data_IF_397918008061
#
_entry.id   IF_397918008061
#
_cell.length_a   1.000
_cell.length_b   1.000
_cell.length_c   1.000
_cell.angle_alpha   90.00
_cell.angle_beta   90.00
_cell.angle_gamma   90.00
#
_symmetry.space_group_name_H-M   'P 1'
#
loop_
_entity.id
_entity.type
_entity.pdbx_description
1 polymer ?
#
# COMPACT_ATOMS: atom_id res chain seq x y z
N UNK A 1 115.13 136.76 -106.44
CA UNK A 1 115.86 137.11 -105.61
C UNK A 1 114.30 137.63 -104.82
N UNK A 2 113.42 138.28 -105.13
CA UNK A 2 112.19 138.28 -104.29
C UNK A 2 111.27 137.58 -104.02
N UNK A 3 111.68 136.31 -104.41
CA UNK A 3 110.30 135.03 -104.25
C UNK A 3 110.62 134.52 -102.94
N UNK A 4 111.86 134.85 -102.25
CA UNK A 4 111.72 134.59 -100.35
C UNK A 4 110.85 135.62 -99.76
N UNK A 5 110.75 136.78 -99.72
CA UNK A 5 110.28 137.99 -99.11
C UNK A 5 108.99 137.96 -99.21
N UNK A 6 108.32 137.37 -100.25
CA UNK A 6 106.77 136.90 -99.79
C UNK A 6 106.21 135.79 -99.15
N UNK A 7 106.87 134.40 -99.29
CA UNK A 7 106.02 133.79 -98.65
C UNK A 7 106.90 133.87 -96.98
N UNK A 8 107.15 134.87 -96.42
CA UNK A 8 107.87 135.07 -95.16
C UNK A 8 106.16 136.23 -95.05
N UNK A 9 105.18 136.89 -95.50
CA UNK A 9 104.47 137.56 -95.49
C UNK A 9 103.05 136.55 -95.38
N UNK A 10 103.06 135.27 -96.07
CA UNK A 10 101.83 134.52 -96.31
C UNK A 10 101.64 133.64 -94.99
N UNK A 11 103.13 133.61 -94.09
CA UNK A 11 103.58 132.51 -92.94
C UNK A 11 103.16 133.65 -91.78
N UNK A 12 103.33 134.72 -92.11
CA UNK A 12 102.73 136.27 -90.72
C UNK A 12 101.81 135.76 -90.72
N UNK A 13 100.86 136.01 -91.80
CA UNK A 13 99.69 136.29 -91.85
C UNK A 13 98.47 134.85 -91.25
N UNK A 14 99.24 133.41 -91.53
CA UNK A 14 98.78 132.39 -90.78
C UNK A 14 98.90 132.27 -89.54
N UNK A 15 100.06 132.92 -88.85
CA UNK A 15 100.34 132.86 -87.12
C UNK A 15 99.28 134.01 -86.93
N UNK A 16 99.24 134.79 -87.53
CA UNK A 16 98.40 136.43 -86.85
C UNK A 16 96.78 135.11 -86.88
N UNK A 17 96.58 134.37 -87.77
CA UNK A 17 94.92 133.74 -87.95
C UNK A 17 95.01 132.70 -86.44
N UNK A 18 96.02 131.60 -86.66
CA UNK A 18 95.73 131.20 -85.11
C UNK A 18 95.91 131.33 -84.01
N UNK A 19 96.74 132.47 -83.81
CA UNK A 19 96.67 133.22 -82.47
C UNK A 19 94.77 133.71 -82.00
N UNK A 20 94.56 134.02 -83.13
CA UNK A 20 92.83 134.29 -83.15
C UNK A 20 92.45 133.49 -82.73
N UNK A 21 92.60 132.47 -82.84
CA UNK A 21 91.44 131.30 -82.45
C UNK A 21 91.85 130.42 -81.36
N UNK A 22 93.43 130.80 -81.07
CA UNK A 22 93.13 130.41 -79.50
C UNK A 22 93.20 131.26 -78.58
N UNK A 23 92.67 131.77 -78.81
CA UNK A 23 91.81 133.18 -77.60
C UNK A 23 90.24 132.76 -77.81
N UNK A 24 90.19 132.37 -78.91
CA UNK A 24 88.18 132.22 -78.82
C UNK A 24 88.02 130.82 -78.38
N UNK A 25 88.84 129.56 -78.24
CA UNK A 25 88.58 128.96 -77.44
C UNK A 25 88.94 128.37 -76.05
N UNK A 26 88.59 129.45 -74.91
CA UNK A 26 89.06 129.91 -73.44
C UNK A 26 89.93 128.59 -73.07
N UNK A 27 90.56 128.02 -73.85
CA UNK A 27 92.37 127.17 -73.17
C UNK A 27 93.50 128.30 -73.37
N UNK A 28 93.19 129.16 -72.30
CA UNK A 28 94.11 130.44 -71.76
C UNK A 28 94.34 130.47 -70.17
N UNK A 29 93.61 129.74 -69.61
CA UNK A 29 93.96 130.09 -68.00
C UNK A 29 94.44 128.90 -67.47
N UNK A 30 95.52 129.41 -67.09
CA UNK A 30 96.24 128.72 -65.95
C UNK A 30 95.40 128.16 -65.02
N UNK A 31 95.93 126.52 -65.41
CA UNK A 31 95.64 125.67 -64.49
C UNK A 31 96.59 126.06 -62.56
N UNK A 32 95.82 126.63 -62.05
CA UNK A 32 96.07 127.68 -60.89
C UNK A 32 95.75 126.48 -59.74
N UNK A 33 96.56 125.00 -60.14
CA UNK A 33 96.49 124.29 -58.77
C UNK A 33 97.12 125.20 -57.77
N UNK A 34 96.67 125.60 -57.18
CA UNK A 34 96.89 126.24 -55.88
C UNK A 34 97.47 125.18 -54.24
N UNK A 35 98.95 125.37 -54.16
CA UNK A 35 99.39 124.12 -53.43
C UNK A 35 98.51 123.38 -52.28
N UNK A 36 97.58 123.95 -52.04
CA UNK A 36 96.02 123.78 -50.89
C UNK A 36 95.27 122.58 -52.08
N UNK A 37 95.25 122.98 -53.06
CA UNK A 37 94.40 121.92 -53.96
C UNK A 37 95.34 120.59 -54.46
N UNK A 38 96.19 120.89 -54.44
CA UNK A 38 97.33 119.82 -54.49
C UNK A 38 97.56 118.81 -53.73
N UNK A 39 97.48 118.82 -52.11
CA UNK A 39 97.50 118.75 -50.95
C UNK A 39 96.00 118.00 -50.65
N UNK A 40 94.81 118.58 -51.00
CA UNK A 40 93.71 117.97 -51.11
C UNK A 40 93.46 116.92 -51.85
N UNK A 41 94.04 117.06 -53.25
CA UNK A 41 93.86 116.32 -54.00
C UNK A 41 94.79 114.51 -53.43
N UNK A 42 95.62 114.71 -53.01
CA UNK A 42 96.51 113.82 -52.10
C UNK A 42 96.64 113.57 -51.77
N UNK A 43 95.30 114.52 -50.45
CA UNK A 43 94.65 113.37 -49.26
C UNK A 43 93.34 112.88 -49.63
N UNK A 44 92.65 113.40 -50.59
CA UNK A 44 91.44 112.76 -51.52
C UNK A 44 92.14 111.05 -52.36
N UNK A 45 93.31 111.19 -52.89
CA UNK A 45 94.08 110.13 -53.50
C UNK A 45 94.38 108.99 -52.01
N UNK A 46 94.67 109.45 -50.96
CA UNK A 46 94.63 108.81 -50.16
C UNK A 46 93.86 107.93 -49.40
N UNK A 47 92.63 109.02 -49.13
CA UNK A 47 91.28 108.19 -48.91
C UNK A 47 91.14 107.22 -49.99
N UNK A 48 91.32 107.40 -51.23
CA UNK A 48 90.41 106.35 -52.19
C UNK A 48 91.42 105.11 -51.84
N UNK A 49 92.72 105.55 -51.45
CA UNK A 49 93.18 104.19 -51.51
C UNK A 49 92.91 103.10 -50.22
N UNK A 50 92.94 104.11 -49.28
CA UNK A 50 92.36 103.53 -48.00
C UNK A 50 91.02 102.47 -47.91
N UNK A 51 90.17 103.74 -48.66
CA UNK A 51 88.86 102.80 -49.09
C UNK A 51 88.37 101.93 -49.93
N UNK A 52 89.76 102.45 -50.84
CA UNK A 52 90.27 100.98 -52.19
C UNK A 52 90.45 99.50 -51.18
N UNK A 53 90.98 99.77 -49.49
CA UNK A 53 91.89 98.53 -49.45
C UNK A 53 90.64 97.74 -47.99
N UNK A 54 90.16 99.13 -47.51
CA UNK A 54 89.10 98.76 -47.08
C UNK A 54 88.15 98.33 -47.47
N UNK A 55 87.68 98.00 -48.85
CA UNK A 55 86.88 97.27 -49.24
C UNK A 55 87.16 96.17 -49.89
N UNK A 56 88.18 95.98 -50.50
CA UNK A 56 89.39 94.49 -50.46
C UNK A 56 88.97 93.51 -49.47
N UNK A 57 88.75 94.31 -48.09
CA UNK A 57 89.08 93.17 -46.72
C UNK A 57 87.58 92.77 -46.93
N UNK A 58 86.69 94.15 -46.44
CA UNK A 58 85.12 93.64 -46.48
C UNK A 58 84.81 92.43 -47.81
N UNK A 59 85.21 92.81 -48.88
CA UNK A 59 84.86 91.69 -50.24
C UNK A 59 85.51 90.02 -49.47
N UNK A 60 86.64 90.56 -49.30
CA UNK A 60 87.37 88.90 -48.60
C UNK A 60 86.85 88.65 -47.30
N UNK A 61 86.00 89.15 -46.41
CA UNK A 61 85.31 89.14 -45.04
C UNK A 61 83.84 88.26 -45.49
N UNK A 62 83.49 89.17 -46.51
CA UNK A 62 82.12 88.38 -46.88
C UNK A 62 82.40 86.71 -48.02
N UNK A 63 83.62 86.88 -48.62
CA UNK A 63 83.87 85.45 -49.30
C UNK A 63 83.53 84.56 -47.64
N UNK A 64 84.52 84.68 -46.71
CA UNK A 64 84.80 83.58 -46.22
C UNK A 64 83.36 83.43 -45.10
N UNK A 65 82.26 84.40 -45.18
CA UNK A 65 81.30 84.24 -44.33
C UNK A 65 80.54 83.40 -45.04
N UNK A 66 80.65 83.37 -46.73
CA UNK A 66 79.85 82.22 -47.71
C UNK A 66 80.59 81.11 -47.57
N UNK A 67 81.60 80.59 -48.00
CA UNK A 67 82.13 79.13 -47.13
C UNK A 67 81.94 78.76 -46.58
N UNK A 68 81.33 79.54 -45.14
CA UNK A 68 81.72 79.07 -43.62
C UNK A 68 80.10 78.73 -43.61
N UNK A 69 78.72 79.26 -44.65
CA UNK A 69 77.24 79.56 -44.64
C UNK A 69 77.17 77.90 -45.61
N UNK A 70 78.12 77.97 -46.38
CA UNK A 70 78.16 76.32 -47.15
C UNK A 70 78.01 75.23 -46.44
N UNK A 71 79.40 75.51 -45.65
CA UNK A 71 80.14 74.08 -45.14
C UNK A 71 78.67 73.65 -43.83
N UNK A 72 78.31 74.79 -43.44
CA UNK A 72 77.34 74.39 -42.34
C UNK A 72 76.18 73.61 -42.65
N UNK A 73 75.73 74.46 -44.12
CA UNK A 73 74.73 73.83 -45.10
C UNK A 73 74.75 72.36 -45.19
N UNK A 74 76.25 71.69 -45.91
CA UNK A 74 76.57 70.54 -45.89
C UNK A 74 76.36 69.77 -44.52
N UNK A 75 76.94 70.15 -43.24
CA UNK A 75 76.59 69.30 -42.20
C UNK A 75 74.90 69.21 -41.46
N UNK A 76 74.05 69.98 -42.26
CA UNK A 76 72.68 70.10 -41.50
C UNK A 76 72.13 68.57 -42.37
N UNK A 77 72.80 68.25 -43.81
CA UNK A 77 72.09 67.56 -44.25
C UNK A 77 72.20 66.02 -43.63
N UNK A 78 72.94 66.00 -43.13
CA UNK A 78 73.03 64.76 -42.29
C UNK A 78 72.38 64.35 -41.13
N UNK A 79 71.34 64.98 -40.52
CA UNK A 79 70.88 64.96 -39.34
C UNK A 79 69.33 64.88 -40.15
N UNK A 80 68.93 64.72 -40.69
CA UNK A 80 67.50 64.89 -41.37
C UNK A 80 67.28 62.99 -41.63
N UNK A 81 68.42 62.47 -41.78
CA UNK A 81 68.55 60.70 -41.66
C UNK A 81 68.17 60.24 -40.66
N UNK A 82 68.72 61.07 -39.41
CA UNK A 82 68.49 60.24 -37.69
C UNK A 82 66.57 60.42 -37.68
N UNK A 83 66.15 61.83 -37.82
CA UNK A 83 65.07 61.92 -37.25
C UNK A 83 63.80 60.87 -38.32
N UNK A 84 64.78 61.00 -39.63
CA UNK A 84 63.54 59.86 -39.99
C UNK A 84 63.45 58.46 -39.89
N UNK A 85 64.41 57.95 -39.31
CA UNK A 85 64.65 56.35 -38.77
C UNK A 85 63.79 56.50 -37.43
N UNK A 86 63.72 57.92 -36.62
CA UNK A 86 62.92 57.88 -34.92
C UNK A 86 61.88 57.97 -35.19
N UNK A 87 61.36 58.60 -36.01
CA UNK A 87 59.97 58.76 -36.77
C UNK A 87 59.20 57.94 -37.34
N UNK A 88 59.75 57.21 -37.88
CA UNK A 88 60.10 55.67 -38.54
C UNK A 88 59.76 54.80 -37.51
N UNK A 89 60.56 54.63 -36.48
CA UNK A 89 60.34 53.68 -35.36
C UNK A 89 58.98 54.01 -34.10
N UNK A 90 59.27 55.38 -34.29
CA UNK A 90 58.10 55.30 -33.23
C UNK A 90 56.66 55.38 -33.99
N UNK A 91 56.30 55.40 -35.33
CA UNK A 91 55.80 55.09 -36.37
C UNK A 91 55.16 54.19 -36.22
N UNK A 92 56.16 52.68 -36.51
CA UNK A 92 56.28 51.17 -36.58
C UNK A 92 55.23 50.92 -35.14
N UNK A 93 56.02 51.42 -33.83
CA UNK A 93 55.49 51.33 -32.78
C UNK A 93 54.03 51.71 -32.08
N UNK A 94 53.30 52.64 -32.75
CA UNK A 94 52.56 53.71 -33.18
C UNK A 94 51.52 52.80 -33.87
N UNK A 95 51.70 52.16 -34.94
CA UNK A 95 51.03 51.30 -35.45
C UNK A 95 50.99 49.43 -35.16
N UNK A 96 52.08 49.33 -34.49
CA UNK A 96 52.09 47.66 -33.77
C UNK A 96 51.29 47.96 -32.43
N UNK A 97 51.25 49.03 -31.72
CA UNK A 97 50.40 49.65 -30.25
C UNK A 97 49.26 49.85 -30.70
N UNK A 98 48.86 50.82 -31.80
CA UNK A 98 47.31 49.90 -32.32
C UNK A 98 46.95 49.05 -33.13
N UNK A 99 47.41 48.32 -33.36
CA UNK A 99 47.15 46.92 -34.34
C UNK A 99 47.16 45.99 -33.40
N UNK A 100 48.21 46.31 -31.76
CA UNK A 100 48.17 45.49 -30.62
C UNK A 100 46.50 46.12 -29.61
N UNK A 101 46.03 46.86 -29.37
CA UNK A 101 45.22 47.47 -28.90
C UNK A 101 43.52 47.34 -30.04
N UNK A 102 43.83 47.35 -31.11
CA UNK A 102 42.70 46.96 -32.23
C UNK A 102 42.68 45.21 -31.68
N UNK A 103 43.68 44.73 -31.53
CA UNK A 103 43.74 42.94 -31.62
C UNK A 103 43.10 42.98 -30.05
N UNK A 104 43.56 43.75 -28.82
CA UNK A 104 42.83 43.10 -27.95
C UNK A 104 41.35 44.03 -27.65
N UNK A 105 40.74 44.58 -28.49
CA UNK A 105 39.67 45.26 -28.30
C UNK A 105 38.64 44.33 -28.81
N UNK A 106 39.53 43.81 -30.37
CA UNK A 106 38.87 42.48 -30.91
C UNK A 106 38.47 41.48 -30.32
N UNK A 107 39.69 40.71 -29.58
CA UNK A 107 39.40 39.81 -28.79
C UNK A 107 38.63 39.80 -27.30
N UNK A 108 38.57 41.59 -26.64
CA UNK A 108 37.18 41.72 -25.87
C UNK A 108 36.22 41.67 -26.46
N UNK A 109 35.93 41.99 -27.42
CA UNK A 109 34.76 42.00 -28.38
C UNK A 109 34.13 40.42 -27.98
N UNK A 110 34.85 39.91 -28.95
CA UNK A 110 34.68 37.85 -28.99
C UNK A 110 34.48 37.48 -27.82
N UNK A 111 35.08 38.07 -26.49
CA UNK A 111 35.17 37.62 -25.44
C UNK A 111 33.66 37.68 -25.15
N UNK A 112 33.51 39.21 -25.10
CA UNK A 112 31.84 39.59 -24.41
C UNK A 112 30.72 39.03 -25.34
N UNK A 113 30.64 38.77 -26.43
CA UNK A 113 29.88 37.51 -27.04
C UNK A 113 29.77 36.47 -26.58
N UNK A 114 30.87 36.08 -26.61
CA UNK A 114 31.18 34.54 -26.32
C UNK A 114 30.62 34.02 -24.74
N UNK A 115 30.81 35.21 -23.37
CA UNK A 115 30.26 35.55 -22.29
C UNK A 115 28.62 35.69 -22.10
N UNK A 116 28.26 36.38 -23.07
CA UNK A 116 26.50 36.86 -23.48
C UNK A 116 25.93 35.60 -23.48
N UNK A 117 26.41 35.11 -25.31
CA UNK A 117 26.31 33.54 -25.81
C UNK A 117 26.03 32.48 -24.78
N UNK A 118 27.47 32.39 -23.05
CA UNK A 118 27.16 31.45 -22.47
C UNK A 118 26.35 31.77 -21.63
N UNK A 119 26.03 32.66 -21.11
CA UNK A 119 24.98 33.33 -19.85
C UNK A 119 22.91 33.03 -20.73
N UNK A 120 23.27 33.31 -22.00
CA UNK A 120 22.13 33.10 -22.68
C UNK A 120 21.82 31.59 -21.92
N UNK A 121 22.47 31.19 -22.89
CA UNK A 121 22.33 29.46 -22.91
C UNK A 121 22.25 28.64 -21.46
N UNK A 122 23.11 29.41 -20.05
CA UNK A 122 23.01 29.11 -18.94
C UNK A 122 21.14 29.26 -18.26
N UNK A 123 20.69 30.43 -18.85
CA UNK A 123 19.12 30.67 -18.68
C UNK A 123 18.68 29.78 -19.04
N UNK A 124 18.53 29.29 -20.07
CA UNK A 124 17.99 27.97 -20.80
C UNK A 124 18.38 26.69 -20.39
N UNK A 125 19.27 26.58 -19.82
CA UNK A 125 19.64 25.21 -19.18
C UNK A 125 18.40 25.19 -17.52
N UNK A 126 18.44 26.52 -16.76
CA UNK A 126 17.83 26.68 -15.58
C UNK A 126 16.55 26.61 -16.20
N UNK A 127 15.89 27.31 -17.28
CA UNK A 127 14.43 27.16 -17.49
C UNK A 127 13.92 25.58 -18.14
N UNK A 128 14.95 24.62 -18.81
CA UNK A 128 15.15 23.15 -19.15
C UNK A 128 14.78 22.67 -17.70
N UNK A 129 15.91 22.71 -16.76
CA UNK A 129 16.21 21.85 -15.77
C UNK A 129 14.86 22.17 -14.78
N UNK A 130 14.22 23.18 -14.89
CA UNK A 130 12.76 23.28 -14.09
C UNK A 130 12.11 22.82 -15.19
N UNK A 131 11.41 22.76 -16.32
CA UNK A 131 10.91 22.04 -16.85
C UNK A 131 10.96 20.58 -16.84
N UNK A 132 12.06 20.04 -16.45
CA UNK A 132 12.42 18.19 -16.24
C UNK A 132 11.74 18.40 -14.87
N UNK A 133 11.80 19.10 -13.67
CA UNK A 133 11.60 19.29 -12.85
C UNK A 133 9.93 18.85 -12.81
N UNK A 134 9.45 19.78 -13.18
CA UNK A 134 7.60 19.78 -13.18
C UNK A 134 7.33 18.12 -13.93
N UNK A 135 7.99 18.08 -14.91
CA UNK A 135 7.61 16.37 -15.61
C UNK A 135 8.13 15.63 -15.10
N UNK A 136 8.60 15.81 -14.49
CA UNK A 136 9.03 14.65 -13.53
C UNK A 136 8.25 14.09 -12.56
N UNK A 137 7.65 15.30 -11.46
CA UNK A 137 6.17 15.31 -10.69
C UNK A 137 5.20 15.01 -11.52
N UNK A 138 4.80 15.37 -12.51
CA UNK A 138 3.69 15.17 -13.30
C UNK A 138 3.84 13.01 -14.18
N UNK A 139 5.07 12.90 -14.43
CA UNK A 139 5.13 11.48 -14.59
C UNK A 139 4.91 10.38 -13.11
N UNK A 140 5.27 11.34 -11.83
CA UNK A 140 4.97 10.35 -10.90
C UNK A 140 3.82 10.06 -10.54
N UNK A 141 3.11 11.62 -10.97
CA UNK A 141 1.43 11.63 -10.33
C UNK A 141 0.76 10.53 -11.22
N UNK A 142 1.28 10.88 -12.58
CA UNK A 142 0.56 9.91 -13.74
C UNK A 142 0.80 8.27 -13.46
N UNK A 143 1.92 7.91 -12.93
CA UNK A 143 2.75 6.57 -12.92
C UNK A 143 1.47 6.01 -11.56
N UNK A 144 1.39 6.60 -10.84
CA UNK A 144 0.67 6.55 -9.19
C UNK A 144 -1.03 6.04 -9.78
N UNK A 145 -1.36 6.99 -10.78
CA UNK A 145 -2.57 6.68 -11.00
C UNK A 145 -3.03 5.81 -11.68
N UNK A 146 -1.86 5.15 -12.56
CA UNK A 146 -1.84 4.29 -13.74
C UNK A 146 -1.94 2.47 -12.65
N UNK A 147 -1.24 2.69 -11.58
CA UNK A 147 -1.42 1.85 -10.79
C UNK A 147 -2.40 1.92 -9.62
N UNK A 148 -2.94 2.81 -9.10
CA UNK A 148 -4.19 2.82 -8.61
C UNK A 148 -4.99 2.00 -9.01
N UNK A 149 -5.60 2.79 -10.75
CA UNK A 149 -6.46 2.73 -11.86
C UNK A 149 -6.11 0.93 -11.85
N UNK A 150 -5.10 0.15 -12.09
CA UNK A 150 -4.62 -0.93 -12.19
C UNK A 150 -5.00 -1.87 -11.17
N UNK A 151 -4.83 -1.54 -9.95
CA UNK A 151 -5.11 -2.40 -8.38
C UNK A 151 -6.64 -3.04 -8.36
N UNK A 152 -7.21 -1.29 -8.89
CA UNK A 152 -8.69 -1.36 -9.11
C UNK A 152 -9.01 -2.30 -10.11
N UNK A 153 -8.68 -2.48 -10.97
CA UNK A 153 -9.19 -3.03 -12.08
C UNK A 153 -8.96 -4.46 -12.09
N UNK A 154 -8.08 -5.23 -10.80
CA UNK A 154 -7.77 -6.43 -10.61
C UNK A 154 -8.79 -6.71 -9.52
N UNK A 155 -9.03 -5.87 -8.36
CA UNK A 155 -9.78 -6.33 -7.65
C UNK A 155 -11.26 -6.47 -7.96
N UNK A 156 -11.87 -5.75 -8.98
CA UNK A 156 -13.11 -6.06 -10.19
C UNK A 156 -13.26 -7.63 -10.91
N UNK A 157 -12.04 -7.78 -10.82
CA UNK A 157 -11.53 -8.64 -12.37
C UNK A 157 -11.67 -9.87 -10.87
N UNK A 158 -10.62 -9.97 -10.00
CA UNK A 158 -11.52 -10.93 -8.92
C UNK A 158 -13.38 -10.89 -8.57
N UNK A 159 -13.75 -10.36 -7.82
CA UNK A 159 -14.74 -10.02 -7.76
C UNK A 159 -15.87 -10.55 -9.00
N UNK A 160 -15.31 -9.93 -10.08
CA UNK A 160 -16.57 -10.69 -10.93
C UNK A 160 -16.00 -12.21 -11.11
N UNK A 161 -14.65 -12.74 -11.04
CA UNK A 161 -14.56 -14.28 -11.07
C UNK A 161 -14.83 -14.87 -10.15
N UNK A 162 -15.38 -14.26 -8.73
CA UNK A 162 -15.86 -14.69 -7.59
C UNK A 162 -17.32 -15.23 -8.08
N UNK A 163 -18.14 -13.85 -8.26
CA UNK A 163 -19.56 -13.99 -8.61
C UNK A 163 -19.90 -14.74 -9.97
N UNK A 164 -19.23 -15.35 -10.68
CA UNK A 164 -18.99 -16.08 -11.69
C UNK A 164 -19.61 -17.95 -11.07
N UNK A 165 -17.81 -18.04 -10.47
CA UNK A 165 -17.89 -19.10 -9.93
C UNK A 165 -19.23 -19.67 -8.93
N UNK A 166 -20.12 -18.36 -8.51
CA UNK A 166 -21.41 -18.72 -7.33
C UNK A 166 -22.25 -18.86 -8.30
N UNK A 167 -22.60 -18.19 -9.59
CA UNK A 167 -23.19 -18.40 -10.17
C UNK A 167 -23.13 -19.85 -10.81
N UNK A 168 -21.91 -20.58 -11.28
CA UNK A 168 -22.15 -21.92 -11.86
C UNK A 168 -22.57 -22.93 -10.64
N UNK A 169 -21.63 -22.65 -9.53
CA UNK A 169 -21.86 -23.57 -8.56
C UNK A 169 -23.19 -23.90 -7.81
N UNK A 170 -23.82 -22.55 -7.62
CA UNK A 170 -25.09 -22.42 -6.81
C UNK A 170 -26.31 -23.32 -7.58
N UNK A 171 -26.60 -23.90 -8.68
CA UNK A 171 -27.66 -25.11 -8.69
C UNK A 171 -26.72 -26.41 -8.44
N UNK A 172 -25.69 -26.56 -8.08
CA UNK A 172 -25.10 -27.77 -7.32
C UNK A 172 -25.07 -27.97 -6.33
N UNK A 173 -25.10 -26.94 -5.24
CA UNK A 173 -25.14 -26.60 -4.08
C UNK A 173 -26.75 -26.63 -3.31
N UNK A 174 -27.51 -25.74 -4.64
CA UNK A 174 -28.97 -25.93 -4.27
C UNK A 174 -29.52 -27.27 -3.84
N UNK A 175 -29.15 -28.06 -5.09
CA UNK A 175 -29.36 -29.91 -5.20
C UNK A 175 -28.70 -30.53 -4.13
N UNK A 176 -27.47 -30.16 -3.54
CA UNK A 176 -27.10 -30.91 -2.16
C UNK A 176 -27.62 -30.06 -1.25
N UNK A 177 -28.24 -29.33 -0.77
CA UNK A 177 -29.28 -29.44 0.34
C UNK A 177 -30.24 -29.82 0.22
N UNK A 178 -30.79 -29.49 -0.96
CA UNK A 178 -32.08 -29.98 -0.96
C UNK A 178 -32.21 -31.68 -0.25
N UNK A 179 -31.13 -32.21 -1.17
CA UNK A 179 -30.72 -33.58 -0.37
C UNK A 179 -30.61 -33.73 1.31
N UNK A 180 -29.83 -33.01 1.64
CA UNK A 180 -29.51 -32.72 2.96
C UNK A 180 -31.03 -32.48 3.85
N UNK A 181 -31.99 -31.83 3.00
CA UNK A 181 -33.22 -31.39 3.97
C UNK A 181 -33.80 -32.73 3.51
N UNK A 182 -33.88 -33.35 2.40
CA UNK A 182 -35.03 -34.38 2.30
C UNK A 182 -34.22 -35.33 3.40
N UNK A 183 -32.76 -35.49 3.70
CA UNK A 183 -32.51 -37.02 4.77
C UNK A 183 -33.00 -36.19 6.41
N UNK A 184 -33.31 -35.04 6.38
CA UNK A 184 -33.26 -34.17 7.60
C UNK A 184 -34.42 -34.50 7.90
N UNK A 185 -35.46 -34.81 7.15
CA UNK A 185 -37.37 -35.08 6.75
C UNK A 185 -37.31 -36.57 7.55
N UNK A 186 -36.47 -37.61 6.56
CA UNK A 186 -36.16 -38.67 6.95
C UNK A 186 -36.01 -38.88 8.29
N UNK A 187 -34.98 -38.33 8.55
CA UNK A 187 -34.56 -38.78 9.65
C UNK A 187 -36.04 -38.17 11.16
N UNK A 188 -36.67 -36.85 10.63
CA UNK A 188 -37.74 -36.38 11.31
C UNK A 188 -38.62 -37.53 11.63
N UNK A 189 -38.85 -38.27 10.61
CA UNK A 189 -39.96 -39.06 10.27
C UNK A 189 -39.99 -40.37 11.46
N UNK A 190 -38.44 -40.80 11.10
CA UNK A 190 -37.47 -42.24 11.82
C UNK A 190 -38.03 -41.59 13.50
N UNK A 191 -37.51 -40.28 14.21
CA UNK A 191 -37.59 -40.02 15.11
C UNK A 191 -39.49 -39.73 16.04
N UNK A 192 -39.95 -39.60 15.06
CA UNK A 192 -41.62 -39.79 15.38
C UNK A 192 -41.94 -41.19 15.52
N UNK A 193 -41.22 -41.83 14.56
CA UNK A 193 -41.95 -43.97 14.96
C UNK A 193 -41.28 -44.15 16.38
N UNK A 194 -40.06 -43.77 16.11
CA UNK A 194 -39.60 -44.14 17.49
C UNK A 194 -40.12 -43.30 18.99
N UNK A 195 -40.55 -41.89 19.03
CA UNK A 195 -41.23 -41.68 19.58
C UNK A 195 -42.49 -42.01 20.44
N UNK A 196 -43.18 -42.58 18.86
CA UNK A 196 -44.52 -43.67 19.55
C UNK A 196 -43.97 -44.61 20.27
N UNK A 197 -42.93 -45.29 19.59
CA UNK A 197 -42.47 -46.71 20.48
C UNK A 197 -42.06 -46.38 22.26
N UNK A 198 -41.80 -45.57 21.98
CA UNK A 198 -41.44 -44.88 23.30
C UNK A 198 -42.85 -44.59 24.33
N UNK A 199 -43.27 -44.13 23.99
CA UNK A 199 -44.39 -43.42 24.20
C UNK A 199 -45.24 -44.39 24.64
N UNK A 200 -46.02 -45.87 23.81
CA UNK A 200 -46.09 -46.92 24.48
C UNK A 200 -45.53 -47.85 25.38
N UNK A 201 -44.13 -47.90 25.36
CA UNK A 201 -43.46 -48.37 26.42
C UNK A 201 -43.94 -47.74 27.85
N UNK A 202 -43.64 -47.06 27.74
CA UNK A 202 -43.62 -45.80 28.76
C UNK A 202 -44.82 -46.18 29.69
N UNK A 203 -46.06 -45.93 28.63
CA UNK A 203 -47.28 -45.87 29.17
C UNK A 203 -47.60 -47.73 29.73
N UNK A 204 -46.77 -49.12 29.06
CA UNK A 204 -46.93 -50.02 29.36
C UNK A 204 -46.20 -50.27 30.99
N UNK A 205 -44.66 -49.51 31.32
CA UNK A 205 -44.14 -49.29 32.30
C UNK A 205 -45.12 -48.31 33.25
N UNK A 206 -45.86 -47.50 33.05
CA UNK A 206 -46.82 -47.04 34.01
C UNK A 206 -47.85 -48.04 34.58
N UNK A 207 -48.34 -49.03 33.92
CA UNK A 207 -49.40 -49.88 33.81
C UNK A 207 -48.88 -50.75 34.79
N UNK A 208 -47.63 -51.11 34.60
CA UNK A 208 -47.05 -52.51 35.36
C UNK A 208 -46.47 -51.59 36.83
N UNK A 209 -46.23 -50.33 36.69
CA UNK A 209 -45.82 -49.59 37.99
C UNK A 209 -47.50 -49.92 39.12
N UNK A 210 -48.18 -49.44 38.76
CA UNK A 210 -49.84 -49.49 39.08
C UNK A 210 -50.11 -50.71 39.86
N UNK A 211 -49.93 -52.14 38.81
CA UNK A 211 -49.89 -53.36 39.46
C UNK A 211 -49.09 -53.67 40.24
N UNK A 212 -47.84 -53.52 40.47
CA UNK A 212 -46.69 -53.87 41.37
C UNK A 212 -47.31 -52.98 42.46
N UNK A 213 -47.70 -51.80 42.78
CA UNK A 213 -47.86 -50.89 43.73
C UNK A 213 -49.06 -51.28 44.81
N UNK A 214 -50.02 -51.60 43.70
CA UNK A 214 -51.53 -52.65 44.17
C UNK A 214 -50.90 -54.04 44.91
N UNK A 215 -49.84 -55.09 44.40
CA UNK A 215 -49.44 -55.84 45.44
C UNK A 215 -49.03 -56.06 46.29
N UNK A 216 -48.14 -54.63 46.15
CA UNK A 216 -47.45 -54.18 47.63
C UNK A 216 -48.29 -54.07 48.76
N UNK A 217 -49.59 -53.41 48.07
CA UNK A 217 -50.21 -52.48 49.08
C UNK A 217 -51.05 -53.75 49.70
N UNK A 218 -51.22 -54.94 48.91
CA UNK A 218 -51.83 -56.06 49.45
C UNK A 218 -50.89 -57.32 49.85
N UNK A 219 -49.65 -57.19 49.88
CA UNK A 219 -48.97 -57.67 50.95
C UNK A 219 -48.39 -57.10 52.56
N UNK A 220 -48.84 -55.88 52.20
CA UNK A 220 -48.57 -55.29 53.51
C UNK A 220 -49.44 -55.23 54.46
N UNK A 221 -50.69 -55.30 53.35
CA UNK A 221 -52.13 -55.24 54.67
C UNK A 221 -51.72 -56.85 55.11
N UNK A 222 -51.69 -58.03 54.34
CA UNK A 222 -51.83 -59.70 55.05
C UNK A 222 -50.71 -59.25 56.05
N UNK A 223 -49.48 -58.92 55.56
CA UNK A 223 -48.38 -58.77 56.79
C UNK A 223 -48.86 -58.42 57.93
N UNK A 224 -49.58 -57.07 57.91
CA UNK A 224 -49.83 -56.24 59.05
C UNK A 224 -51.09 -56.81 60.08
N UNK A 225 -51.78 -58.11 58.99
CA UNK A 225 -53.03 -58.71 59.57
C UNK A 225 -52.49 -60.26 60.42
N UNK A 226 -51.48 -60.26 60.04
CA UNK A 226 -50.81 -61.75 60.45
C UNK A 226 -49.81 -61.37 61.56
N UNK A 227 -49.45 -59.92 61.59
CA UNK A 227 -48.73 -59.57 62.83
C UNK A 227 -50.06 -58.74 64.03
N UNK A 228 -50.64 -58.77 63.53
CA UNK A 228 -52.15 -58.32 64.46
C UNK A 228 -52.58 -59.52 64.61
N UNK A 229 -53.08 -60.58 64.37
CA UNK A 229 -53.14 -62.26 64.61
C UNK A 229 -52.40 -62.85 65.40
N UNK A 230 -50.88 -63.04 65.07
CA UNK A 230 -49.71 -63.82 66.45
C UNK A 230 -50.22 -63.10 68.05
N UNK A 231 -50.52 -62.31 68.32
CA UNK A 231 -50.26 -62.51 69.87
C UNK A 231 -52.36 -62.85 70.17
N UNK A 232 -52.46 -62.62 69.64
CA UNK A 232 -54.00 -63.45 69.80
C UNK A 232 -54.29 -65.24 69.40
N UNK A 233 -53.46 -65.11 68.88
CA UNK A 233 -52.94 -66.85 68.39
C UNK A 233 -52.35 -67.11 70.01
N UNK A 234 -51.48 -66.34 70.26
CA UNK A 234 -50.58 -67.08 71.31
C UNK A 234 -51.33 -67.16 72.55
N UNK A 235 -52.14 -65.79 73.25
CA UNK A 235 -53.28 -66.25 74.37
C UNK A 235 -54.33 -66.74 74.15
N UNK A 236 -54.19 -67.37 72.60
CA UNK A 236 -55.63 -68.89 72.87
C UNK A 236 -54.62 -69.92 72.99
N UNK A 237 -53.63 -70.22 72.21
CA UNK A 237 -53.27 -71.49 72.87
C UNK A 237 -52.79 -71.46 74.51
N UNK A 238 -52.85 -70.68 74.89
CA UNK A 238 -52.24 -70.44 76.23
C UNK A 238 -53.73 -71.11 77.58
N UNK A 239 -54.78 -70.43 76.93
CA UNK A 239 -56.48 -70.58 76.90
C UNK A 239 -56.77 -72.28 76.71
N UNK A 240 -56.12 -73.12 76.22
CA UNK A 240 -56.63 -74.08 75.70
C UNK A 240 -56.33 -75.21 76.80
N UNK A 241 -57.08 -76.28 77.04
CA UNK A 241 -57.25 -77.22 77.86
C UNK A 241 -56.61 -78.52 76.84
N UNK A 242 -56.47 -78.33 75.85
CA UNK A 242 -56.20 -79.16 74.72
C UNK A 242 -55.64 -78.33 73.15
N UNK A 243 -54.50 -78.50 72.53
CA UNK A 243 -54.33 -77.92 71.11
C UNK A 243 -54.85 -79.06 70.22
N UNK A 244 -55.37 -80.29 70.41
CA UNK A 244 -55.77 -81.31 69.37
C UNK A 244 -57.63 -81.69 69.46
N UNK A 245 -58.02 -81.20 70.63
CA UNK A 245 -58.84 -81.39 70.96
C UNK A 245 -59.62 -80.35 70.98
N UNK A 246 -60.41 -79.66 70.30
CA UNK A 246 -61.40 -78.36 70.29
C UNK A 246 -62.24 -78.45 70.76
N UNK A 247 -63.51 -77.55 72.01
CA UNK A 247 -64.83 -77.29 71.90
C UNK A 247 -64.92 -76.57 70.42
N UNK A 248 -66.20 -76.38 70.38
CA UNK A 248 -67.30 -76.17 68.97
C UNK A 248 -66.97 -74.46 69.49
N UNK A 249 -66.41 -74.17 70.65
CA UNK A 249 -66.32 -72.51 70.54
C UNK A 249 -64.49 -72.19 70.05
N UNK A 250 -63.84 -72.83 70.49
CA UNK A 250 -62.45 -73.07 70.48
C UNK A 250 -62.47 -73.36 68.62
N UNK A 251 -63.07 -73.89 68.00
CA UNK A 251 -63.05 -74.34 66.90
C UNK A 251 -63.37 -73.13 65.61
N UNK A 252 -64.78 -72.78 66.48
CA UNK A 252 -65.26 -71.44 66.02
C UNK A 252 -64.34 -70.00 66.06
N UNK A 253 -63.44 -70.21 66.90
CA UNK A 253 -62.23 -69.14 67.45
C UNK A 253 -61.38 -69.14 65.91
N UNK A 254 -61.05 -70.77 66.06
CA UNK A 254 -59.78 -70.73 65.25
C UNK A 254 -60.46 -70.37 63.47
N UNK A 255 -61.53 -70.86 63.08
CA UNK A 255 -61.53 -70.31 61.84
C UNK A 255 -61.85 -68.81 62.03
N UNK A 256 -62.65 -68.27 62.83
CA UNK A 256 -62.19 -66.98 62.85
C UNK A 256 -60.81 -66.50 62.42
N UNK A 257 -59.90 -66.89 62.83
CA UNK A 257 -58.73 -66.29 63.18
C UNK A 257 -58.08 -66.97 61.05
N UNK A 258 -58.70 -67.75 60.83
CA UNK A 258 -58.46 -68.37 59.88
C UNK A 258 -58.97 -67.54 58.89
N UNK A 259 -60.09 -67.07 58.98
CA UNK A 259 -60.61 -66.02 57.65
C UNK A 259 -60.16 -64.61 57.82
N UNK A 260 -59.22 -64.24 59.01
CA UNK A 260 -58.61 -63.46 59.34
C UNK A 260 -57.37 -62.79 58.21
N UNK A 261 -56.80 -64.22 58.11
CA UNK A 261 -55.74 -64.19 57.18
C UNK A 261 -55.92 -64.47 55.71
N UNK A 262 -57.06 -64.16 55.38
CA UNK A 262 -57.51 -63.94 53.82
C UNK A 262 -56.51 -62.58 53.34
N UNK A 263 -56.64 -61.96 52.41
CA UNK A 263 -56.64 -63.22 51.01
C UNK A 263 -55.78 -64.40 50.96
N UNK A 264 -55.20 -65.80 51.08
CA UNK A 264 -54.63 -67.02 51.46
C UNK A 264 -53.67 -66.85 50.14
N UNK A 265 -53.45 -66.44 48.72
CA UNK A 265 -52.96 -66.08 47.91
C UNK A 265 -52.87 -64.79 47.49
N UNK A 266 -52.26 -64.40 46.75
CA UNK A 266 -51.77 -63.14 46.25
C UNK A 266 -52.63 -63.06 45.04
N UNK A 267 -53.17 -61.85 44.64
CA UNK A 267 -54.03 -61.29 43.85
C UNK A 267 -53.29 -62.02 42.13
N UNK A 268 -51.98 -62.42 42.24
CA UNK A 268 -51.16 -62.59 40.95
C UNK A 268 -51.60 -64.24 40.28
N UNK A 269 -52.06 -64.66 41.82
CA UNK A 269 -52.11 -66.27 41.64
C UNK A 269 -53.46 -66.69 41.14
N UNK A 270 -54.96 -66.06 41.86
CA UNK A 270 -56.32 -66.21 41.85
C UNK A 270 -56.68 -65.81 40.76
N UNK A 271 -56.57 -64.72 39.60
CA UNK A 271 -57.29 -64.18 38.90
C UNK A 271 -57.48 -64.66 37.73
N UNK A 272 -58.36 -65.81 37.19
CA UNK A 272 -58.93 -66.15 35.96
C UNK A 272 -59.34 -64.65 35.20
N UNK A 273 -58.93 -64.16 34.20
CA UNK A 273 -58.60 -62.89 33.57
C UNK A 273 -58.39 -61.79 34.13
N UNK A 274 -56.80 -61.35 33.94
CA UNK A 274 -56.10 -60.89 34.25
C UNK A 274 -54.66 -61.13 34.81
N UNK A 275 -55.42 -62.64 35.23
CA UNK A 275 -53.89 -63.14 35.70
C UNK A 275 -52.18 -62.53 35.50
N UNK A 276 -51.33 -62.31 35.85
CA UNK A 276 -49.95 -62.12 35.37
C UNK A 276 -49.52 -63.30 35.02
N UNK A 277 -50.02 -63.88 33.84
CA UNK A 277 -50.10 -65.46 33.37
C UNK A 277 -49.02 -65.48 32.89
N UNK A 278 -48.16 -66.99 33.27
CA UNK A 278 -47.26 -67.65 33.27
C UNK A 278 -46.44 -67.71 31.44
N UNK A 279 -46.83 -66.58 30.69
CA UNK A 279 -46.76 -66.50 29.55
C UNK A 279 -46.43 -65.34 28.74
N UNK A 280 -46.64 -64.31 29.76
CA UNK A 280 -47.13 -62.90 29.00
C UNK A 280 -46.69 -61.18 29.74
N UNK A 281 -45.55 -61.87 30.84
CA UNK A 281 -44.48 -61.36 31.55
C UNK A 281 -43.31 -62.22 31.52
N UNK A 282 -43.15 -62.06 30.03
CA UNK A 282 -41.90 -61.90 30.38
C UNK A 282 -41.16 -60.85 30.53
N UNK A 283 -40.44 -60.85 31.75
CA UNK A 283 -39.72 -59.69 32.20
C UNK A 283 -38.47 -59.48 31.38
N UNK A 284 -38.36 -59.80 30.26
CA UNK A 284 -37.29 -60.01 29.27
C UNK A 284 -37.30 -58.74 29.05
N UNK A 285 -36.23 -57.90 29.05
CA UNK A 285 -35.95 -56.70 29.08
C UNK A 285 -35.98 -56.70 27.62
N UNK A 286 -36.60 -55.81 26.80
CA UNK A 286 -36.92 -55.80 25.28
C UNK A 286 -35.47 -55.36 24.36
N UNK A 287 -34.87 -54.79 25.29
CA UNK A 287 -33.50 -54.27 24.91
C UNK A 287 -32.40 -54.65 25.78
N UNK A 288 -32.40 -56.09 26.37
CA UNK A 288 -31.13 -56.90 26.31
C UNK A 288 -30.46 -56.04 27.06
N UNK A 289 -29.73 -55.17 27.98
CA UNK A 289 -28.80 -54.70 28.47
C UNK A 289 -28.46 -54.07 30.11
N UNK A 290 -29.59 -54.64 30.76
CA UNK A 290 -29.45 -54.92 32.34
C UNK A 290 -28.90 -55.91 32.81
N UNK A 291 -27.73 -56.00 33.29
CA UNK A 291 -27.64 -57.55 34.11
C UNK A 291 -28.06 -58.06 35.36
N UNK A 292 -28.88 -57.38 35.45
CA UNK A 292 -29.69 -57.09 36.29
C UNK A 292 -31.24 -58.79 35.90
N UNK A 293 -30.65 -59.72 36.09
CA UNK A 293 -32.12 -60.81 35.44
C UNK A 293 -32.81 -60.66 36.71
N UNK A 294 -34.32 -60.64 36.59
CA UNK A 294 -35.40 -60.34 37.27
C UNK A 294 -35.19 -61.74 38.24
N UNK A 295 -35.58 -61.62 39.54
CA UNK A 295 -36.00 -62.73 40.56
C UNK A 295 -37.13 -63.18 39.88
N UNK A 296 -36.74 -64.53 39.54
CA UNK A 296 -38.26 -65.56 39.61
C UNK A 296 -39.20 -65.20 40.64
N UNK A 297 -40.42 -65.00 40.40
CA UNK A 297 -41.96 -64.91 41.07
C UNK A 297 -41.61 -66.33 42.18
N UNK A 298 -42.00 -65.73 43.38
CA UNK A 298 -41.83 -67.14 45.00
C UNK A 298 -42.33 -68.44 44.49
N UNK A 299 -42.64 -68.91 44.74
CA UNK A 299 -43.42 -70.81 44.20
C UNK A 299 -44.55 -70.31 45.68
N UNK A 300 -45.81 -70.41 45.21
CA UNK A 300 -46.23 -70.85 46.38
C UNK A 300 -47.21 -72.51 46.59
N UNK A 301 -46.00 -73.11 46.86
CA UNK A 301 -46.54 -74.41 47.17
C UNK A 301 -46.36 -74.49 49.03
N UNK A 302 -48.00 -74.14 49.35
CA UNK A 302 -48.39 -74.40 50.34
C UNK A 302 -49.28 -75.49 51.35
N UNK A 303 -49.26 -76.59 50.22
CA UNK A 303 -49.87 -77.67 50.31
C UNK A 303 -49.89 -78.42 51.45
N UNK A 304 -48.73 -78.40 52.64
CA UNK A 304 -48.40 -79.39 52.76
C UNK A 304 -49.34 -78.53 53.96
N UNK A 305 -49.12 -77.88 55.14
CA UNK A 305 -49.32 -77.19 55.52
C UNK A 305 -51.11 -76.87 55.53
N UNK A 306 -51.35 -76.50 54.26
CA UNK A 306 -52.97 -76.22 54.08
C UNK A 306 -53.84 -77.09 54.08
N UNK A 307 -53.18 -78.41 53.16
CA UNK A 307 -53.87 -79.43 53.95
C UNK A 307 -53.70 -80.38 54.83
N UNK A 308 -52.77 -80.72 55.64
CA UNK A 308 -52.68 -80.21 57.61
C UNK A 308 -53.95 -79.98 58.00
N UNK A 309 -53.51 -78.54 57.85
CA UNK A 309 -55.32 -77.86 58.29
C UNK A 309 -56.47 -78.20 58.10
N UNK A 310 -56.72 -78.41 56.36
CA UNK A 310 -58.05 -78.74 55.86
C UNK A 310 -58.28 -79.65 56.47
N UNK A 311 -57.53 -80.86 56.61
CA UNK A 311 -57.85 -82.85 56.84
C UNK A 311 -58.01 -82.86 58.06
N UNK A 312 -57.56 -81.80 59.02
CA UNK A 312 -57.77 -81.99 60.65
C UNK A 312 -57.61 -80.61 61.04
N UNK A 313 -58.54 -79.86 61.87
CA UNK A 313 -58.32 -78.39 61.89
C UNK A 313 -58.46 -78.66 63.06
N UNK A 314 -57.46 -78.27 63.82
CA UNK A 314 -56.91 -77.80 64.99
C UNK A 314 -55.61 -76.92 65.63
N UNK A 315 -55.02 -76.68 66.67
CA UNK A 315 -54.53 -75.39 67.11
C UNK A 315 -52.70 -75.68 66.61
N UNK A 316 -52.38 -76.92 66.77
CA UNK A 316 -51.40 -77.02 65.68
C UNK A 316 -51.01 -76.51 64.34
N UNK A 317 -52.13 -77.73 63.89
CA UNK A 317 -52.25 -77.49 62.37
C UNK A 317 -52.54 -76.12 61.79
N UNK A 318 -53.04 -75.11 63.12
CA UNK A 318 -53.20 -73.70 62.31
C UNK A 318 -52.37 -72.83 62.71
N UNK A 319 -50.99 -73.45 63.50
CA UNK A 319 -50.33 -72.22 64.45
C UNK A 319 -49.04 -73.16 62.90
N UNK A 320 -48.84 -73.86 62.16
CA UNK A 320 -48.19 -74.55 61.05
C UNK A 320 -48.64 -73.45 59.76
N UNK A 321 -49.79 -73.37 59.91
CA UNK A 321 -50.40 -72.77 58.65
C UNK A 321 -49.82 -71.37 59.00
N UNK A 322 -49.83 -70.69 60.33
CA UNK A 322 -49.82 -69.37 59.86
C UNK A 322 -48.38 -68.82 60.17
N UNK A 323 -47.69 -69.56 60.43
CA UNK A 323 -45.75 -69.85 60.06
C UNK A 323 -46.02 -69.81 58.49
N UNK A 324 -46.33 -70.90 57.91
CA UNK A 324 -46.14 -70.83 56.36
C UNK A 324 -46.79 -70.12 55.69
N UNK A 325 -47.79 -69.17 55.99
CA UNK A 325 -48.59 -67.90 55.23
C UNK A 325 -47.40 -66.99 54.96
N UNK A 326 -47.22 -66.36 56.61
CA UNK A 326 -46.38 -65.26 57.14
C UNK A 326 -45.12 -65.55 56.61
N UNK A 327 -44.47 -66.78 56.35
CA UNK A 327 -43.57 -66.69 55.45
C UNK A 327 -43.24 -66.39 53.69
N UNK A 328 -44.27 -67.33 53.40
CA UNK A 328 -44.81 -67.05 51.31
C UNK A 328 -45.33 -65.47 51.20
N UNK A 329 -45.73 -64.63 52.25
CA UNK A 329 -46.38 -63.11 52.40
C UNK A 329 -44.79 -62.27 52.54
N UNK A 330 -44.13 -62.68 52.82
CA UNK A 330 -42.62 -62.45 53.89
C UNK A 330 -41.82 -62.38 52.20
N UNK A 331 -41.59 -63.44 51.48
CA UNK A 331 -40.79 -63.62 50.49
C UNK A 331 -41.88 -62.82 49.11
N UNK A 332 -43.15 -63.08 49.42
CA UNK A 332 -43.48 -62.36 47.75
C UNK A 332 -43.36 -60.76 47.89
N UNK A 333 -43.48 -60.00 49.60
CA UNK A 333 -43.07 -58.95 48.92
C UNK A 333 -41.67 -58.57 49.05
N UNK A 334 -40.94 -59.52 49.06
CA UNK A 334 -39.35 -59.26 48.80
C UNK A 334 -39.30 -59.01 47.22
N UNK A 335 -39.87 -59.88 46.57
CA UNK A 335 -39.69 -60.11 45.04
C UNK A 335 -41.03 -58.89 44.58
N UNK A 336 -41.47 -58.37 45.36
CA UNK A 336 -42.45 -56.94 44.92
C UNK A 336 -41.93 -56.10 45.06
N UNK A 337 -41.14 -56.12 45.81
CA UNK A 337 -39.81 -54.86 46.07
C UNK A 337 -38.79 -54.52 45.18
N UNK A 338 -38.07 -55.82 44.54
CA UNK A 338 -37.40 -56.16 43.42
C UNK A 338 -38.16 -55.52 42.26
N UNK A 339 -39.19 -56.12 41.95
CA UNK A 339 -40.30 -55.53 40.78
C UNK A 339 -40.10 -54.04 40.73
N UNK A 340 -40.21 -53.25 42.02
CA UNK A 340 -40.66 -52.19 41.77
C UNK A 340 -39.39 -50.96 41.75
N UNK A 341 -38.27 -51.58 41.94
CA UNK A 341 -37.05 -51.29 41.72
C UNK A 341 -36.61 -51.76 40.04
N UNK A 342 -37.12 -52.32 39.30
CA UNK A 342 -36.83 -52.52 38.39
C UNK A 342 -37.99 -51.69 37.28
N UNK A 343 -39.18 -51.81 37.62
CA UNK A 343 -40.14 -50.27 37.28
C UNK A 343 -39.75 -49.46 37.11
N UNK A 344 -39.37 -48.24 38.64
CA UNK A 344 -38.72 -47.51 38.83
C UNK A 344 -37.40 -47.02 37.74
N UNK A 345 -36.13 -48.03 37.94
CA UNK A 345 -34.95 -48.18 36.98
C UNK A 345 -35.62 -47.70 35.16
N UNK A 346 -36.97 -48.76 34.80
CA UNK A 346 -37.16 -47.99 33.20
C UNK A 346 -37.84 -47.21 33.54
N UNK A 347 -38.71 -46.50 34.61
CA UNK A 347 -39.25 -45.06 34.42
C UNK A 347 -37.92 -44.37 34.05
N UNK A 348 -37.16 -43.95 34.93
CA UNK A 348 -36.12 -43.35 35.02
C UNK A 348 -35.28 -43.35 33.56
N UNK A 349 -35.28 -44.40 33.21
CA UNK A 349 -34.84 -44.99 31.62
C UNK A 349 -35.42 -43.83 30.37
N UNK A 350 -36.43 -44.32 30.60
CA UNK A 350 -37.83 -43.55 29.92
C UNK A 350 -38.09 -42.06 29.99
N UNK A 351 -37.49 -41.71 30.86
CA UNK A 351 -37.65 -39.94 30.97
C UNK A 351 -36.46 -39.48 30.44
N UNK A 352 -34.60 -40.27 30.47
CA UNK A 352 -33.74 -39.93 29.91
C UNK A 352 -33.45 -40.17 28.04
N UNK A 353 -34.34 -41.25 27.71
CA UNK A 353 -34.64 -41.57 26.08
C UNK A 353 -35.46 -40.37 25.78
N UNK A 354 -37.06 -39.97 26.58
CA UNK A 354 -37.04 -38.94 26.00
C UNK A 354 -36.63 -37.33 25.95
N UNK A 355 -36.19 -36.75 27.28
CA UNK A 355 -35.22 -36.01 26.97
C UNK A 355 -34.07 -35.87 25.74
N UNK A 356 -33.59 -36.63 25.85
CA UNK A 356 -32.75 -37.04 24.20
C UNK A 356 -33.33 -36.97 23.12
N UNK A 357 -34.12 -37.45 23.21
CA UNK A 357 -35.09 -37.35 21.67
C UNK A 357 -35.73 -36.08 21.52
N UNK A 358 -36.41 -35.30 22.63
CA UNK A 358 -36.42 -33.88 22.51
C UNK A 358 -35.93 -32.97 22.11
N UNK A 359 -34.28 -33.02 22.72
CA UNK A 359 -32.97 -32.60 22.23
C UNK A 359 -32.88 -32.87 20.72
N UNK A 360 -33.01 -34.11 20.48
CA UNK A 360 -32.51 -34.16 19.10
C UNK A 360 -33.88 -34.10 18.21
N UNK A 361 -34.78 -33.53 18.58
CA UNK A 361 -35.88 -32.94 17.69
C UNK A 361 -35.79 -31.77 17.59
N UNK A 362 -35.33 -31.00 18.23
CA UNK A 362 -35.13 -29.29 18.67
C UNK A 362 -33.83 -29.31 17.89
N UNK A 363 -32.84 -29.86 18.02
CA UNK A 363 -31.78 -30.13 16.59
C UNK A 363 -32.24 -30.45 15.31
N UNK A 364 -33.26 -31.29 15.05
CA UNK A 364 -33.65 -31.39 13.60
C UNK A 364 -34.17 -30.18 13.27
N UNK A 365 -35.29 -29.44 14.00
CA UNK A 365 -36.02 -28.15 13.22
C UNK A 365 -34.84 -27.16 13.08
N UNK A 366 -33.88 -26.45 14.20
CA UNK A 366 -32.90 -26.02 13.31
C UNK A 366 -32.45 -26.04 12.19
N UNK A 367 -31.63 -27.60 12.09
CA UNK A 367 -31.00 -28.01 11.06
C UNK A 367 -31.56 -27.95 9.70
N UNK A 368 -33.30 -28.06 9.83
CA UNK A 368 -33.90 -28.16 8.74
C UNK A 368 -34.11 -26.21 8.48
N UNK A 369 -34.21 -25.72 9.28
CA UNK A 369 -34.09 -24.01 9.28
C UNK A 369 -33.01 -22.62 8.68
N UNK A 370 -32.03 -23.74 9.16
CA UNK A 370 -30.47 -23.36 8.32
C UNK A 370 -30.91 -24.15 7.26
N UNK A 371 -30.88 -24.92 6.25
CA UNK A 371 -30.89 -25.39 5.38
C UNK A 371 -32.00 -24.99 4.48
N UNK A 372 -32.96 -24.48 4.59
CA UNK A 372 -33.77 -23.65 3.98
C UNK A 372 -33.30 -22.23 4.12
N UNK A 373 -33.03 -21.74 5.29
CA UNK A 373 -32.13 -20.50 4.43
C UNK A 373 -31.33 -20.36 3.75
N UNK A 374 -30.27 -21.24 3.80
CA UNK A 374 -29.60 -21.76 2.87
C UNK A 374 -30.04 -21.68 1.55
N UNK A 375 -30.85 -22.74 1.14
CA UNK A 375 -31.36 -23.13 -0.10
C UNK A 375 -31.84 -21.57 -0.52
N UNK A 376 -32.86 -21.07 0.24
CA UNK A 376 -33.41 -19.63 -0.11
C UNK A 376 -31.80 -18.66 -0.92
N UNK A 377 -31.19 -18.64 -0.13
CA UNK A 377 -30.19 -17.83 -0.46
C UNK A 377 -29.31 -18.24 -2.33
N UNK A 378 -29.18 -19.61 -2.29
CA UNK A 378 -28.54 -20.16 -3.55
C UNK A 378 -29.75 -19.97 -4.20
N UNK A 379 -30.81 -20.69 -3.98
CA UNK A 379 -32.22 -20.55 -5.14
C UNK A 379 -32.32 -19.10 -5.31
N UNK A 380 -31.43 -18.06 -5.75
CA UNK A 380 -31.59 -16.82 -6.32
C UNK A 380 -30.67 -16.63 -7.96
N UNK A 381 -31.10 -17.56 -8.83
CA UNK A 381 -30.89 -17.74 -10.30
C UNK A 381 -30.33 -15.87 -10.45
N UNK A 382 -31.19 -15.52 -10.76
CA UNK A 382 -31.61 -14.23 -11.02
C UNK A 382 -30.81 -13.03 -10.69
N UNK A 383 -31.18 -12.78 -9.14
CA UNK A 383 -30.08 -11.89 -8.50
C UNK A 383 -28.46 -12.57 -8.29
N UNK A 384 -28.21 -13.51 -8.20
CA UNK A 384 -26.59 -13.88 -8.65
C UNK A 384 -26.25 -13.48 -10.48
N UNK A 385 -27.11 -13.79 -11.19
CA UNK A 385 -27.07 -13.16 -12.91
C UNK A 385 -26.61 -12.04 -12.35
N UNK A 386 -27.69 -11.17 -11.72
CA UNK A 386 -27.87 -9.44 -11.80
C UNK A 386 -26.39 -8.65 -11.19
N UNK A 387 -26.17 -9.61 -9.72
CA UNK A 387 -24.71 -9.04 -9.01
C UNK A 387 -23.47 -9.35 -9.93
N UNK A 388 -23.58 -10.78 -10.91
CA UNK A 388 -22.50 -11.11 -11.92
C UNK A 388 -22.55 -9.99 -12.57
N UNK A 389 -23.53 -9.61 -13.40
CA UNK A 389 -23.46 -8.75 -14.33
C UNK A 389 -22.92 -7.14 -13.90
N UNK A 390 -23.43 -6.69 -12.92
CA UNK A 390 -22.72 -5.17 -11.93
C UNK A 390 -21.37 -5.67 -11.72
N UNK A 391 -21.19 -6.75 -11.23
CA UNK A 391 -19.82 -6.59 -10.85
C UNK A 391 -18.73 -6.78 -12.31
N UNK A 392 -19.31 -7.18 -14.05
CA UNK A 392 -18.45 -7.50 -14.96
C UNK A 392 -18.62 -5.95 -15.15
N UNK A 393 -20.43 -5.57 -15.67
CA UNK A 393 -19.70 -4.04 -16.18
C UNK A 393 -18.87 -3.22 -15.41
N UNK A 394 -18.72 -2.93 -14.06
CA UNK A 394 -17.87 -2.59 -12.93
C UNK A 394 -16.27 -2.69 -13.15
N UNK A 395 -16.08 -4.10 -13.75
CA UNK A 395 -14.83 -4.63 -14.50
C UNK A 395 -14.15 -4.00 -15.21
N UNK A 396 -15.21 -4.50 -16.26
CA UNK A 396 -14.96 -3.23 -17.90
C UNK A 396 -14.66 -1.90 -17.55
N UNK A 397 -15.14 -0.97 -16.84
CA UNK A 397 -15.21 0.17 -16.49
C UNK A 397 -13.66 0.31 -15.99
N UNK A 398 -13.38 -0.48 -14.96
CA UNK A 398 -12.17 -0.30 -14.42
C UNK A 398 -10.79 -0.88 -15.37
N UNK A 399 -11.05 -1.39 -16.23
CA UNK A 399 -10.43 -2.03 -17.30
C UNK A 399 -9.98 -0.89 -18.06
N UNK A 400 -10.86 -0.11 -18.63
CA UNK A 400 -10.45 1.02 -19.70
C UNK A 400 -9.71 2.00 -18.83
N UNK A 401 -10.40 2.31 -17.65
CA UNK A 401 -9.71 3.57 -16.96
C UNK A 401 -8.17 3.43 -16.50
N UNK A 402 -7.79 2.07 -16.46
CA UNK A 402 -6.56 1.37 -16.55
C UNK A 402 -6.04 1.68 -17.36
N UNK A 403 -6.69 1.28 -18.74
CA UNK A 403 -5.95 1.63 -19.66
C UNK A 403 -5.55 2.78 -20.36
N UNK A 404 -6.74 3.55 -20.27
CA UNK A 404 -6.77 5.55 -20.25
C UNK A 404 -5.43 6.19 -19.20
N UNK A 405 -5.08 5.40 -18.43
CA UNK A 405 -4.37 6.01 -17.29
C UNK A 405 -2.61 5.60 -17.62
N UNK A 406 -2.73 4.14 -17.74
CA UNK A 406 -1.78 3.79 -18.60
C UNK A 406 -0.88 4.30 -19.94
N UNK A 407 -1.78 5.19 -20.87
CA UNK A 407 -1.56 5.50 -21.90
C UNK A 407 -1.46 6.88 -21.24
N UNK A 408 -1.71 7.70 -20.46
CA UNK A 408 -1.22 9.03 -19.88
C UNK A 408 0.11 8.93 -19.56
N UNK A 409 0.42 7.87 -18.76
CA UNK A 409 1.33 7.25 -18.06
C UNK A 409 2.54 6.89 -18.92
N UNK A 410 2.49 6.96 -20.15
CA UNK A 410 3.12 6.63 -21.22
C UNK A 410 3.64 8.15 -21.68
N UNK A 411 2.78 8.53 -21.98
CA UNK A 411 2.61 9.81 -22.86
C UNK A 411 3.46 11.14 -21.93
N UNK A 412 3.51 10.90 -20.30
CA UNK A 412 3.97 11.40 -19.31
C UNK A 412 5.74 11.21 -19.88
N UNK A 413 6.05 10.25 -19.21
CA UNK A 413 7.08 9.48 -19.70
C UNK A 413 7.88 9.47 -20.97
N UNK A 414 7.08 9.91 -22.07
CA UNK A 414 7.99 10.49 -23.29
C UNK A 414 7.68 11.94 -22.75
N UNK A 415 7.39 12.10 -22.58
CA UNK A 415 7.66 13.63 -22.32
C UNK A 415 8.50 14.35 -21.57
N UNK A 416 9.05 13.39 -20.30
CA UNK A 416 9.93 13.79 -19.41
C UNK A 416 11.22 13.26 -20.36
N UNK A 417 11.19 12.48 -21.40
CA UNK A 417 12.65 11.69 -22.26
C UNK A 417 12.90 12.30 -22.99
N UNK A 418 11.65 13.95 -23.73
CA UNK A 418 11.99 14.37 -24.63
C UNK A 418 13.12 15.56 -23.41
N UNK A 419 12.30 15.85 -22.78
CA UNK A 419 12.86 17.21 -21.83
C UNK A 419 14.31 17.02 -21.26
N UNK A 420 14.17 15.92 -20.37
CA UNK A 420 15.43 15.65 -20.15
C UNK A 420 16.99 15.32 -21.98
N UNK A 421 16.71 15.22 -22.53
CA UNK A 421 17.45 15.16 -24.21
C UNK A 421 18.06 16.88 -24.32
N UNK A 422 16.33 17.27 -24.40
CA UNK A 422 16.69 18.97 -24.28
C UNK A 422 17.73 19.54 -23.82
N UNK A 423 17.36 19.19 -22.15
CA UNK A 423 18.09 19.51 -20.88
C UNK A 423 19.76 19.32 -21.35
N UNK A 424 19.98 18.16 -21.62
CA UNK A 424 21.27 17.47 -22.34
C UNK A 424 21.99 18.13 -23.14
N UNK A 425 21.21 18.56 -24.29
CA UNK A 425 21.27 19.32 -25.22
C UNK A 425 22.19 20.85 -25.33
N UNK A 426 21.30 21.20 -24.22
CA UNK A 426 21.54 22.61 -23.55
C UNK A 426 22.63 22.65 -22.90
N UNK A 427 23.36 21.80 -22.14
CA UNK A 427 24.48 21.79 -20.99
C UNK A 427 25.54 21.57 -22.38
N UNK A 428 25.21 20.36 -23.39
CA UNK A 428 26.50 20.37 -24.26
C UNK A 428 26.79 21.73 -24.75
N UNK A 429 25.71 22.81 -25.15
CA UNK A 429 26.05 24.19 -25.63
C UNK A 429 26.28 24.93 -25.22
N UNK A 430 26.11 24.76 -23.09
CA UNK A 430 26.57 25.70 -22.94
C UNK A 430 28.46 24.85 -22.30
N UNK A 431 28.95 24.15 -22.37
CA UNK A 431 30.26 23.77 -22.35
C UNK A 431 30.71 24.28 -23.37
N UNK A 432 30.45 24.31 -24.55
CA UNK A 432 30.72 24.37 -25.69
C UNK A 432 31.17 26.00 -26.38
N UNK A 433 29.97 26.98 -25.38
CA UNK A 433 30.02 28.13 -24.93
C UNK A 433 30.95 28.89 -24.12
N UNK A 434 31.31 27.94 -23.14
CA UNK A 434 32.37 28.16 -22.08
C UNK A 434 33.73 28.26 -22.57
N UNK A 435 33.75 26.64 -23.13
CA UNK A 435 34.59 26.28 -23.89
C UNK A 435 35.96 27.64 -25.09
N UNK A 436 34.46 28.15 -25.36
CA UNK A 436 35.00 29.32 -26.78
C UNK A 436 35.00 30.55 -25.54
N UNK A 437 34.76 30.84 -24.41
CA UNK A 437 34.79 32.11 -24.17
C UNK A 437 36.31 32.00 -23.49
N UNK A 438 36.31 30.73 -23.09
CA UNK A 438 37.93 30.46 -22.31
C UNK A 438 38.71 30.65 -23.81
N UNK A 439 38.79 30.10 -24.57
CA UNK A 439 39.80 30.02 -26.09
C UNK A 439 39.70 31.52 -26.35
N UNK A 440 38.67 32.57 -25.52
CA UNK A 440 38.84 33.80 -26.33
C UNK A 440 39.71 34.97 -25.22
N UNK A 441 39.63 34.22 -23.69
CA UNK A 441 40.47 35.00 -23.17
C UNK A 441 41.71 34.68 -23.20
N UNK A 442 41.95 33.75 -23.71
CA UNK A 442 43.50 33.36 -24.06
C UNK A 442 44.65 33.66 -25.40
#
# INVERSE_FOLDING_TARGET
QDTASSDLAVACEHDRQQREHVSKCGLGEELCVNETHCEEFGAHLKTLTESREYLQDRVEATRRAVEKLEDGLVQRGVKHGVIRTDAEALARKIEDGRAQEYKSLEAQAHFEECDTLARAISVEVEENSSRRTDVEVLCKEQANKAQVAQDRSEEFNQREAELKQVLVNAPAEVKRLQAELEKCWQTTELQLAEGQQLAESSSWNRQRAAMVQEADQEAKAVQQAIVELKPLVAKFGESLNSELILTDEDMARLMDFEARLRPIYPSRIGGGRGSLGSGELDFGDPDGQGDTVPSRPPVWDNDVAEQEFAATPNFRSFSKLLVARERLWRLERTWIGEQMVLVDASAKRFISLKKKQDQDALNLVEEERQLQQRIQVMDDPDGHALRHQEAWEKSVAARETARVCATEAGEADEMFNLVTTQLEESHDRLRQAEEAAAAANH
#
